data_IF_029776697051
#
_entry.id   IF_029776697051
#
_cell.length_a   1.000
_cell.length_b   1.000
_cell.length_c   1.000
_cell.angle_alpha   90.00
_cell.angle_beta   90.00
_cell.angle_gamma   90.00
#
_symmetry.space_group_name_H-M   'P 1'
#
loop_
_entity.id
_entity.type
_entity.pdbx_description
1 polymer ?
#
# COMPACT_ATOMS: atom_id res chain seq x y z
N UNK A 1 -32.02 -7.18 14.71
CA UNK A 1 -30.82 -5.81 15.22
C UNK A 1 -29.77 -6.22 13.65
N UNK A 2 -30.14 -5.26 12.87
CA UNK A 2 -29.02 -5.41 11.89
C UNK A 2 -27.82 -4.52 12.01
N UNK A 3 -26.60 -5.59 12.32
CA UNK A 3 -25.40 -5.62 12.37
C UNK A 3 -25.01 -4.57 11.08
N UNK A 4 -24.82 -3.45 11.27
CA UNK A 4 -23.85 -2.78 9.99
C UNK A 4 -22.65 -2.84 10.65
N UNK A 5 -22.07 -3.46 9.81
CA UNK A 5 -20.74 -4.19 9.71
C UNK A 5 -19.70 -2.96 9.71
N UNK A 6 -19.38 -2.23 10.53
CA UNK A 6 -18.61 -0.83 10.12
C UNK A 6 -17.85 -1.29 9.30
N UNK A 7 -17.46 -0.53 8.05
CA UNK A 7 -16.83 -0.53 7.01
C UNK A 7 -15.55 0.10 6.78
N UNK A 8 -14.54 -0.68 6.88
CA UNK A 8 -13.36 -0.10 7.42
C UNK A 8 -13.01 0.79 5.53
N UNK A 9 -12.74 2.12 6.04
CA UNK A 9 -12.54 3.11 5.02
C UNK A 9 -11.03 2.39 4.08
N UNK A 10 -11.70 2.66 3.02
CA UNK A 10 -10.48 1.98 1.73
C UNK A 10 -10.21 2.32 0.49
N UNK A 11 -9.05 2.22 -0.11
CA UNK A 11 -8.86 3.26 -1.38
C UNK A 11 -8.32 1.84 -2.45
N UNK A 12 -8.57 1.69 -3.82
CA UNK A 12 -7.77 0.91 -4.08
C UNK A 12 -7.03 2.24 -6.18
N UNK A 13 -6.00 1.54 -5.93
CA UNK A 13 -5.51 2.17 -7.28
C UNK A 13 -4.94 1.44 -8.14
N UNK A 14 -3.97 1.47 -9.57
CA UNK A 14 -3.21 0.91 -10.35
C UNK A 14 -2.19 1.59 -10.75
N UNK A 15 -0.91 1.23 -10.30
CA UNK A 15 0.21 2.22 -10.63
C UNK A 15 0.79 1.36 -11.84
N UNK A 16 1.28 2.33 -12.49
CA UNK A 16 1.78 1.71 -13.71
C UNK A 16 3.47 1.64 -13.62
N UNK A 17 3.94 0.25 -13.79
CA UNK A 17 5.00 -0.41 -13.65
C UNK A 17 5.65 -1.17 -14.90
N UNK A 18 7.11 -0.60 -15.40
CA UNK A 18 7.54 -1.10 -16.28
C UNK A 18 7.72 -2.43 -15.82
N UNK A 19 7.84 -2.84 -17.54
CA UNK A 19 7.50 -4.51 -17.46
C UNK A 19 8.73 -5.26 -16.94
N UNK A 20 10.00 -4.94 -17.60
CA UNK A 20 11.08 -5.00 -17.23
C UNK A 20 11.81 -4.69 -15.64
N UNK A 21 10.34 -4.10 -15.10
CA UNK A 21 11.52 -3.67 -13.70
C UNK A 21 11.00 -5.12 -12.51
N UNK A 22 12.08 -5.58 -12.02
CA UNK A 22 12.12 -6.89 -10.86
C UNK A 22 11.17 -6.43 -9.73
N UNK A 23 10.46 -7.49 -9.67
CA UNK A 23 9.48 -7.30 -8.47
C UNK A 23 10.01 -6.74 -7.30
N UNK A 24 11.00 -7.24 -6.71
CA UNK A 24 12.07 -6.74 -5.75
C UNK A 24 12.01 -5.36 -5.76
N UNK A 25 12.45 -4.51 -7.18
CA UNK A 25 13.08 -3.52 -7.01
C UNK A 25 11.04 -2.53 -7.01
N UNK A 26 10.11 -3.31 -7.41
CA UNK A 26 8.66 -2.15 -6.67
C UNK A 26 8.45 -3.00 -5.31
N UNK A 27 9.25 -3.35 -4.86
CA UNK A 27 8.97 -3.85 -3.02
C UNK A 27 10.01 -2.56 -2.33
N UNK A 28 11.02 -2.69 -3.23
CA UNK A 28 12.23 -1.55 -2.43
C UNK A 28 11.17 -0.52 -2.86
N UNK A 29 10.85 0.09 -3.56
CA UNK A 29 10.24 1.42 -3.85
C UNK A 29 9.10 1.28 -2.87
N UNK A 30 8.14 0.42 -2.80
CA UNK A 30 7.10 0.66 -1.48
C UNK A 30 7.62 0.85 -0.14
N UNK A 31 8.62 -0.08 -0.30
CA UNK A 31 9.28 0.14 1.30
C UNK A 31 10.19 1.43 1.87
N UNK A 32 10.48 2.34 0.61
CA UNK A 32 11.09 3.84 0.88
C UNK A 32 9.92 4.34 0.92
N UNK A 33 8.39 3.94 -0.26
CA UNK A 33 7.36 5.31 0.18
C UNK A 33 6.85 5.04 1.47
N UNK A 34 6.72 4.00 2.18
CA UNK A 34 6.10 4.04 3.50
C UNK A 34 6.62 4.41 4.12
N UNK A 35 8.84 4.45 4.32
CA UNK A 35 9.17 5.12 5.28
C UNK A 35 9.32 6.59 5.23
N UNK A 36 9.10 7.43 4.19
CA UNK A 36 9.04 8.36 4.23
C UNK A 36 7.66 9.15 4.51
N UNK A 37 6.77 8.30 3.61
CA UNK A 37 5.19 8.65 4.40
C UNK A 37 5.31 8.42 5.96
N UNK A 38 5.59 7.84 6.67
CA UNK A 38 5.95 7.32 8.09
C UNK A 38 6.45 8.28 8.68
N UNK A 39 7.70 9.37 8.56
CA UNK A 39 8.27 10.56 9.01
C UNK A 39 7.02 11.49 8.88
N UNK A 40 5.84 11.68 8.12
CA UNK A 40 4.76 12.91 8.11
C UNK A 40 3.83 12.44 8.83
N UNK A 41 3.31 10.99 9.41
CA UNK A 41 2.56 10.46 9.75
C UNK A 41 2.91 8.98 10.40
N UNK A 42 2.43 9.02 11.68
CA UNK A 42 2.67 7.48 12.47
C UNK A 42 1.61 6.71 11.76
N UNK A 43 0.04 7.05 11.62
CA UNK A 43 -0.48 6.45 11.08
C UNK A 43 -0.31 4.83 9.52
N UNK A 44 1.72 5.05 9.48
CA UNK A 44 1.80 4.11 8.08
C UNK A 44 2.79 2.99 9.10
N UNK A 45 2.16 1.80 9.43
CA UNK A 45 2.91 0.95 9.48
C UNK A 45 3.97 0.22 8.73
N UNK A 46 5.23 -1.08 9.07
CA UNK A 46 5.86 -1.46 8.59
C UNK A 46 5.51 -3.01 7.75
N UNK A 47 6.14 -3.45 6.62
CA UNK A 47 5.88 -4.02 6.68
C UNK A 47 5.49 -5.53 6.85
N UNK A 48 4.84 -6.08 6.69
CA UNK A 48 4.45 -7.63 7.55
C UNK A 48 4.43 -8.43 6.64
N UNK A 49 4.69 -8.66 5.14
CA UNK A 49 4.14 -9.55 4.29
C UNK A 49 5.04 -9.31 2.92
N UNK A 50 5.88 -9.99 2.52
CA UNK A 50 6.88 -10.10 1.68
C UNK A 50 7.13 -11.18 0.73
N UNK A 51 6.12 -10.98 -0.15
CA UNK A 51 6.13 -12.59 -0.93
C UNK A 51 6.38 -12.29 -2.89
N UNK A 52 7.56 -12.45 -3.18
CA UNK A 52 8.45 -11.91 -4.48
C UNK A 52 7.71 -12.94 -5.45
N UNK A 53 7.44 -13.86 -5.11
CA UNK A 53 7.16 -15.26 -5.61
C UNK A 53 5.84 -14.87 -6.14
N UNK A 54 5.02 -14.44 -5.76
CA UNK A 54 3.41 -14.70 -5.69
C UNK A 54 3.27 -12.63 -6.35
N UNK A 55 4.66 -12.42 -6.07
CA UNK A 55 4.01 -10.47 -6.14
C UNK A 55 3.35 -9.46 -5.48
N UNK A 56 3.40 -10.43 -3.97
CA UNK A 56 2.32 -9.63 -2.80
C UNK A 56 3.63 -9.43 -2.17
N UNK A 57 3.16 -8.10 -1.40
CA UNK A 57 3.75 -6.96 -0.36
C UNK A 57 2.64 -6.52 0.44
N UNK A 58 2.73 -6.53 1.84
CA UNK A 58 1.69 -5.66 2.40
C UNK A 58 2.02 -5.15 3.79
N UNK A 59 1.46 -4.70 4.53
CA UNK A 59 2.04 -3.77 5.78
C UNK A 59 0.90 -3.96 6.55
N UNK A 60 1.02 -3.50 7.85
CA UNK A 60 0.12 -3.68 8.74
C UNK A 60 -0.82 -4.76 9.53
N UNK A 61 -0.82 -5.39 8.79
CA UNK A 61 -1.56 -6.64 8.79
C UNK A 61 -2.72 -6.10 8.38
N UNK A 62 -2.57 -6.21 6.32
CA UNK A 62 -3.43 -5.88 5.96
C UNK A 62 -5.12 -6.31 5.88
N UNK A 63 -5.06 -8.23 6.88
CA UNK A 63 -6.02 -8.58 6.85
C UNK A 63 -7.17 -8.31 8.23
N UNK A 64 -6.22 -7.91 9.32
CA UNK A 64 -7.02 -7.64 10.61
C UNK A 64 -8.12 -6.46 10.00
N UNK A 65 -9.33 -6.54 10.82
CA UNK A 65 -10.07 -5.15 10.86
C UNK A 65 -9.71 -4.46 12.06
N UNK A 66 -9.35 -4.94 13.12
CA UNK A 66 -9.85 -4.03 14.41
C UNK A 66 -8.19 -3.79 14.49
N UNK A 67 -7.42 -2.82 13.36
CA UNK A 67 -5.98 -2.16 13.45
C UNK A 67 -6.16 -0.49 13.10
N UNK A 68 -5.53 0.07 14.10
CA UNK A 68 -5.28 1.40 13.93
C UNK A 68 -4.42 2.12 12.94
N UNK A 69 -4.73 2.89 12.15
CA UNK A 69 -3.58 3.54 10.87
C UNK A 69 -4.06 2.70 9.34
N UNK A 70 -3.07 2.95 8.60
CA UNK A 70 -3.03 2.29 7.14
C UNK A 70 -2.79 1.40 7.19
N UNK A 71 -2.93 0.42 5.99
CA UNK A 71 -2.65 -1.19 5.76
C UNK A 71 -2.74 -1.11 4.37
N UNK A 72 -1.04 -1.44 4.02
CA UNK A 72 -1.20 -1.50 2.50
C UNK A 72 -0.94 -2.99 1.73
N UNK A 73 -1.60 -3.17 0.71
CA UNK A 73 -1.49 -4.20 -0.21
C UNK A 73 -1.23 -3.81 -1.48
N UNK A 74 -0.08 -4.39 -1.90
CA UNK A 74 0.81 -4.01 -3.28
C UNK A 74 0.72 -5.61 -3.81
N UNK A 75 -0.26 -6.20 -5.01
CA UNK A 75 -0.16 -7.34 -5.93
C UNK A 75 0.58 -6.88 -7.44
N UNK A 76 1.02 -7.62 -7.76
CA UNK A 76 1.59 -7.88 -9.43
C UNK A 76 1.84 -8.83 -9.70
N UNK A 77 1.15 -9.27 -10.60
CA UNK A 77 1.42 -10.46 -11.36
C UNK A 77 2.74 -10.60 -11.78
N UNK A 78 3.47 -11.41 -12.04
CA UNK A 78 4.79 -11.51 -12.35
C UNK A 78 4.87 -11.42 -14.29
N UNK A 79 5.86 -10.47 -14.42
CA UNK A 79 6.08 -9.86 -15.46
C UNK A 79 5.20 -8.56 -16.16
N UNK A 80 3.94 -8.20 -15.32
CA UNK A 80 2.64 -7.68 -16.00
C UNK A 80 3.30 -6.02 -15.48
N UNK A 81 2.45 -5.30 -16.11
CA UNK A 81 3.23 -4.02 -16.62
C UNK A 81 2.24 -3.36 -15.62
N UNK A 82 1.62 -3.59 -14.87
CA UNK A 82 0.78 -2.80 -14.27
C UNK A 82 0.67 -3.59 -12.59
N UNK A 83 0.75 -3.04 -11.49
CA UNK A 83 0.52 -3.03 -9.75
C UNK A 83 -1.16 -2.62 -9.14
N UNK A 84 -1.82 -3.61 -8.56
CA UNK A 84 -2.88 -3.29 -8.12
C UNK A 84 -2.16 -2.81 -6.46
N UNK A 85 -3.07 -1.53 -6.29
CA UNK A 85 -3.05 -1.15 -4.27
C UNK A 85 -3.82 -0.81 -3.97
N UNK A 86 -4.33 -1.74 -2.57
CA UNK A 86 -5.03 -1.39 -2.01
C UNK A 86 -4.53 -0.75 -0.50
N UNK A 87 -5.46 -0.26 -0.14
CA UNK A 87 -4.68 0.71 1.35
C UNK A 87 -6.28 0.81 1.61
N UNK A 88 -6.31 0.00 3.23
CA UNK A 88 -7.49 0.12 4.34
C UNK A 88 -6.91 1.18 5.25
N UNK A 89 -7.80 2.20 5.78
CA UNK A 89 -7.14 3.01 6.95
C UNK A 89 -8.50 2.99 8.06
N UNK A 90 -8.08 3.04 9.26
CA UNK A 90 -9.18 3.08 10.04
C UNK A 90 -8.53 3.77 11.26
N UNK A 91 -8.74 5.29 12.44
CA UNK A 91 -8.76 5.45 13.36
C UNK A 91 -9.80 4.18 14.38
N UNK A 92 -9.46 5.32 15.51
CA UNK A 92 -10.33 4.76 16.50
C UNK A 92 -11.97 4.83 15.85
N UNK A 93 -12.75 3.55 16.58
CA UNK A 93 -13.78 3.46 16.03
C UNK A 93 -14.03 3.44 14.50
N UNK A 94 -12.96 3.27 13.94
CA UNK A 94 -13.37 3.26 12.31
C UNK A 94 -13.40 4.69 11.08
N UNK A 95 -12.85 5.49 12.48
CA UNK A 95 -13.10 7.11 11.74
C UNK A 95 -11.72 7.51 10.58
N UNK A 96 -12.19 7.81 9.19
CA UNK A 96 -11.40 7.69 8.03
C UNK A 96 -10.74 8.62 8.30
N UNK A 97 -9.07 8.26 8.49
CA UNK A 97 -7.90 8.61 8.68
C UNK A 97 -7.47 9.53 6.79
N UNK A 98 -8.69 9.58 6.12
CA UNK A 98 -7.83 10.31 4.76
C UNK A 98 -7.44 9.46 4.01
N UNK A 99 -8.01 7.77 3.69
CA UNK A 99 -7.52 6.64 2.75
C UNK A 99 -7.07 7.36 1.48
N UNK A 100 -8.15 7.93 0.79
CA UNK A 100 -8.08 8.35 -0.22
C UNK A 100 -6.79 9.59 -0.58
N UNK A 101 -6.87 10.42 0.39
CA UNK A 101 -5.48 11.19 0.36
C UNK A 101 -4.58 10.54 0.24
N UNK A 102 -4.29 9.57 1.47
CA UNK A 102 -2.82 8.75 1.78
C UNK A 102 -3.22 7.61 0.34
N UNK A 103 -3.89 7.62 -0.13
CA UNK A 103 -3.72 6.32 -1.26
C UNK A 103 -2.97 7.49 -2.81
N UNK A 104 -3.17 8.46 -2.76
CA UNK A 104 -2.45 9.27 -3.59
C UNK A 104 -1.08 10.01 -3.41
N UNK A 105 -0.73 10.09 -1.84
CA UNK A 105 0.21 10.50 -1.62
C UNK A 105 1.32 9.00 -1.66
N UNK A 106 0.51 7.96 -1.40
CA UNK A 106 1.54 6.45 -2.14
C UNK A 106 1.42 6.51 -3.36
N UNK A 107 0.91 6.54 -3.78
CA UNK A 107 0.76 6.42 -5.66
C UNK A 107 1.79 7.15 -6.09
N UNK A 108 1.90 8.69 -5.91
CA UNK A 108 2.74 9.46 -6.68
C UNK A 108 4.13 9.29 -5.96
N UNK A 109 4.54 8.75 -4.56
CA UNK A 109 5.98 8.38 -4.37
C UNK A 109 6.39 7.67 -4.81
N UNK A 110 4.96 6.46 -5.20
CA UNK A 110 5.73 4.91 -5.75
C UNK A 110 6.08 5.40 -6.88
N UNK A 111 5.37 6.11 -7.73
CA UNK A 111 5.53 6.79 -9.33
C UNK A 111 6.73 7.43 -9.45
N UNK A 112 7.11 7.96 -8.55
CA UNK A 112 8.43 8.87 -8.41
C UNK A 112 9.77 7.48 -8.38
N UNK A 113 9.66 6.67 -7.57
CA UNK A 113 10.51 5.68 -6.90
C UNK A 113 10.59 4.45 -8.16
N UNK A 114 9.88 4.22 -8.58
CA UNK A 114 9.85 3.14 -10.06
C UNK A 114 10.06 3.93 -11.31
N UNK A 115 9.75 5.22 -11.81
CA UNK A 115 10.25 5.82 -12.59
C UNK A 115 11.99 6.19 -12.77
N UNK A 116 12.54 6.23 -11.63
CA UNK A 116 14.24 6.17 -11.31
C UNK A 116 14.76 4.89 -11.72
N UNK A 117 15.31 4.63 -12.45
CA UNK A 117 16.14 3.73 -13.16
C UNK A 117 17.22 3.55 -12.38
N UNK A 118 17.67 2.67 -11.66
CA UNK A 118 18.82 2.15 -11.05
C UNK A 118 20.17 2.73 -12.12
N UNK A 119 21.00 3.80 -12.02
CA UNK A 119 21.98 3.74 -12.98
C UNK A 119 23.25 2.89 -12.33
#
# INVERSE_FOLDING_TARGET
>A
MSAAAKKTPMASDILAVPADLPTQRLFDCAETSITKLSETSSSWPKITRKDNAKGVLESGNFEEENRSGFRMHIERAQGASQAKITLKGAGAYFVDLGVEQAMKDLKTSLESCVATQPH
#
